data_IF_797988044378
#
_entry.id   IF_797988044378
#
_cell.length_a   1.000
_cell.length_b   1.000
_cell.length_c   1.000
_cell.angle_alpha   90.00
_cell.angle_beta   90.00
_cell.angle_gamma   90.00
#
_symmetry.space_group_name_H-M   'P 1'
#
loop_
_entity.id
_entity.type
_entity.pdbx_description
1 polymer ?
#
# COMPACT_ATOMS: atom_id res chain seq x y z
N UNK A 1 6.83 -0.90 -8.65
CA UNK A 1 8.57 -0.02 -8.73
C UNK A 1 9.99 -1.04 -8.91
N UNK A 2 10.23 -1.01 -9.90
CA UNK A 2 11.17 -1.73 -10.27
C UNK A 2 12.80 -0.91 -10.65
N UNK A 3 13.04 0.07 -10.88
CA UNK A 3 13.82 0.89 -10.73
C UNK A 3 14.31 1.80 -9.39
N UNK A 4 15.88 1.51 -9.07
CA UNK A 4 16.02 2.36 -7.61
C UNK A 4 16.08 3.91 -7.79
N UNK A 5 15.91 4.14 -9.13
CA UNK A 5 15.83 5.78 -8.85
C UNK A 5 14.27 6.23 -8.84
N UNK A 6 13.61 5.75 -9.39
CA UNK A 6 11.98 5.78 -9.01
C UNK A 6 11.82 5.96 -7.70
N UNK A 7 12.13 4.86 -6.99
CA UNK A 7 12.02 4.80 -5.56
C UNK A 7 12.78 6.24 -4.88
N UNK A 8 14.06 6.29 -5.10
CA UNK A 8 14.28 7.45 -4.99
C UNK A 8 13.67 9.08 -4.96
N UNK A 9 13.08 8.98 -6.43
CA UNK A 9 12.41 10.30 -6.74
C UNK A 9 10.90 10.13 -6.06
N UNK A 10 10.23 9.03 -5.95
CA UNK A 10 9.53 9.06 -4.59
C UNK A 10 9.37 9.29 -3.32
N UNK A 11 10.47 8.60 -2.50
CA UNK A 11 10.98 8.87 -1.18
C UNK A 11 11.02 10.65 -1.51
N UNK A 12 12.06 11.21 -2.26
CA UNK A 12 12.00 12.98 -2.08
C UNK A 12 10.57 13.42 -1.99
N UNK A 13 10.08 12.67 -2.95
CA UNK A 13 8.34 13.60 -3.23
C UNK A 13 7.48 13.27 -2.10
N UNK A 14 7.77 12.41 -1.36
CA UNK A 14 6.88 12.21 0.10
C UNK A 14 7.38 13.04 0.96
N UNK A 15 9.16 13.27 1.31
CA UNK A 15 9.11 14.00 2.36
C UNK A 15 9.38 15.54 1.86
N UNK A 16 9.35 16.00 0.72
CA UNK A 16 8.95 17.08 -0.02
C UNK A 16 7.55 17.40 0.10
N UNK A 17 6.56 16.36 0.19
CA UNK A 17 5.25 16.67 0.55
C UNK A 17 4.67 16.61 2.23
N UNK A 18 5.31 16.53 2.98
CA UNK A 18 5.45 15.92 4.08
C UNK A 18 6.32 17.63 4.86
N UNK A 19 7.16 18.02 4.00
CA UNK A 19 7.65 19.58 4.78
C UNK A 19 6.50 20.48 4.27
N UNK A 20 5.99 20.21 2.92
CA UNK A 20 4.96 21.48 2.83
C UNK A 20 3.59 21.50 3.72
N UNK A 21 3.15 19.90 3.50
CA UNK A 21 2.08 20.41 4.51
C UNK A 21 2.37 20.45 5.88
N UNK A 22 3.33 20.41 6.37
CA UNK A 22 3.83 20.07 7.89
C UNK A 22 2.69 21.77 8.14
N UNK A 23 3.03 22.78 7.89
CA UNK A 23 2.10 23.69 8.40
C UNK A 23 0.66 23.98 8.34
N UNK A 24 -0.29 22.54 7.59
CA UNK A 24 -1.24 22.61 7.51
C UNK A 24 -1.52 21.41 9.15
N UNK A 25 -0.68 20.73 9.71
CA UNK A 25 -0.65 19.53 10.82
C UNK A 25 -1.32 20.45 11.96
N UNK A 26 -2.92 20.43 11.88
CA UNK A 26 -3.33 20.91 13.48
C UNK A 26 -3.57 20.40 14.18
N UNK A 27 -2.84 18.76 14.59
CA UNK A 27 -3.06 18.16 15.66
C UNK A 27 -4.17 17.74 16.32
N UNK A 28 -5.49 17.46 14.99
CA UNK A 28 -6.90 16.39 14.89
C UNK A 28 -6.33 15.54 15.19
N UNK A 29 -5.13 15.09 14.42
CA UNK A 29 -4.95 13.45 14.51
C UNK A 29 -3.39 13.31 15.20
N UNK A 30 -3.36 12.17 15.26
CA UNK A 30 -1.83 11.31 15.65
C UNK A 30 -0.22 12.21 14.57
N UNK A 31 0.37 12.15 14.89
CA UNK A 31 1.22 12.67 13.77
C UNK A 31 1.99 11.85 13.25
N UNK A 32 1.99 10.30 13.39
CA UNK A 32 2.26 9.09 12.77
C UNK A 32 0.99 8.98 11.73
N UNK A 33 -0.50 9.29 12.25
CA UNK A 33 -1.54 9.05 10.90
C UNK A 33 -1.11 10.22 9.91
N UNK A 34 -1.08 11.62 10.09
CA UNK A 34 -0.95 12.58 9.50
C UNK A 34 0.14 11.79 8.08
N UNK A 35 1.15 11.66 8.49
CA UNK A 35 2.57 11.21 8.15
C UNK A 35 1.70 9.73 7.32
N UNK A 36 1.26 9.17 7.46
CA UNK A 36 1.36 7.69 6.68
C UNK A 36 -0.10 8.14 5.98
N UNK A 37 -0.83 9.19 6.48
CA UNK A 37 -1.60 9.96 5.12
C UNK A 37 -0.92 10.48 3.92
N UNK A 38 -0.29 11.17 4.15
CA UNK A 38 0.37 12.01 3.20
C UNK A 38 1.44 11.40 2.26
N UNK A 39 2.26 10.34 3.04
CA UNK A 39 2.67 9.70 2.34
C UNK A 39 2.06 8.91 1.12
N UNK A 40 0.80 7.68 1.82
CA UNK A 40 -0.09 7.49 1.28
C UNK A 40 -0.32 8.14 -0.36
N UNK A 41 -1.00 9.28 0.03
CA UNK A 41 -1.43 10.10 -0.45
C UNK A 41 -0.48 10.58 -1.71
N UNK A 42 0.52 10.50 -1.84
CA UNK A 42 1.33 11.33 -2.54
C UNK A 42 1.90 10.02 -3.34
N UNK A 43 2.38 8.64 -2.82
CA UNK A 43 2.80 7.24 -3.72
C UNK A 43 1.21 7.15 -4.59
N UNK A 44 -0.01 7.53 -4.12
CA UNK A 44 -0.93 7.03 -4.77
C UNK A 44 -0.85 8.17 -6.14
N UNK A 45 -0.87 9.14 -6.06
CA UNK A 45 -0.43 10.31 -6.78
C UNK A 45 0.21 10.09 -7.95
N UNK A 46 1.37 9.54 -7.18
CA UNK A 46 2.99 9.49 -8.26
C UNK A 46 2.40 8.08 -9.06
N UNK A 47 1.90 7.55 -8.19
CA UNK A 47 1.70 6.46 -9.61
C UNK A 47 1.01 6.66 -10.46
N UNK A 48 -0.21 7.30 -10.19
CA UNK A 48 -1.45 7.83 -11.16
C UNK A 48 -0.85 8.76 -12.37
N UNK A 49 0.01 10.02 -11.89
CA UNK A 49 1.08 10.05 -13.09
C UNK A 49 1.86 9.18 -13.47
N UNK A 50 2.40 8.60 -13.26
CA UNK A 50 3.34 7.48 -13.87
C UNK A 50 1.96 6.50 -14.62
N UNK A 51 1.39 5.69 -14.22
CA UNK A 51 0.18 5.47 -15.18
C UNK A 51 -0.01 6.36 -16.35
N UNK A 52 -0.50 7.65 -16.35
CA UNK A 52 -0.80 8.32 -17.17
C UNK A 52 0.40 8.40 -18.64
N UNK A 53 1.40 8.52 -17.68
CA UNK A 53 2.66 8.61 -19.05
C UNK A 53 2.80 7.27 -19.67
N UNK A 54 2.58 6.37 -19.07
CA UNK A 54 2.96 4.91 -19.42
C UNK A 54 1.56 4.51 -20.68
N UNK A 55 0.49 4.80 -20.02
CA UNK A 55 -0.72 4.20 -20.52
C UNK A 55 -0.73 4.74 -22.39
N UNK A 56 0.33 5.32 -22.92
CA UNK A 56 0.69 5.05 -24.17
C UNK A 56 1.31 3.59 -24.70
N UNK A 57 1.35 3.02 -23.69
CA UNK A 57 2.57 1.88 -24.54
C UNK A 57 1.94 -0.17 -23.50
N UNK A 58 1.60 0.32 -22.23
CA UNK A 58 1.12 -0.96 -21.74
C UNK A 58 0.49 -1.11 -19.60
N UNK A 59 -0.90 -1.14 -19.71
CA UNK A 59 -1.44 -1.03 -18.76
C UNK A 59 -0.52 -1.97 -17.61
N UNK A 60 -0.03 -1.81 -17.06
CA UNK A 60 0.13 -2.51 -15.58
C UNK A 60 -0.59 -1.79 -14.20
N UNK A 61 -1.73 -2.05 -13.91
CA UNK A 61 -2.43 -1.57 -12.57
C UNK A 61 -0.99 -1.74 -11.14
N UNK A 62 -0.31 -2.49 -11.31
CA UNK A 62 0.43 -3.40 -10.47
C UNK A 62 1.29 -2.25 -9.58
N UNK A 63 1.27 -2.08 -8.39
CA UNK A 63 2.59 -1.86 -7.29
C UNK A 63 3.02 -2.66 -7.34
N UNK A 64 4.54 -2.88 -7.75
CA UNK A 64 5.38 -3.52 -7.13
C UNK A 64 5.79 -3.25 -5.77
N UNK A 65 5.62 -3.53 -4.69
CA UNK A 65 6.08 -3.91 -3.63
C UNK A 65 7.29 -4.62 -3.81
N UNK A 66 8.20 -4.66 -3.57
CA UNK A 66 9.49 -5.43 -3.76
C UNK A 66 9.95 -5.39 -2.35
N UNK A 67 9.44 -6.67 -1.65
CA UNK A 67 9.64 -7.02 -0.19
C UNK A 67 11.36 -7.44 -0.97
N UNK A 68 12.36 -7.43 -0.04
CA UNK A 68 13.34 -7.72 -0.33
C UNK A 68 12.80 -9.43 -0.11
N UNK A 69 13.47 -10.33 -1.35
CA UNK A 69 13.49 -11.73 -1.74
C UNK A 69 13.47 -11.93 -0.55
N UNK A 70 12.21 -13.03 0.31
CA UNK A 70 12.40 -14.04 1.64
C UNK A 70 13.89 -14.70 0.81
N UNK A 71 13.96 -15.22 2.23
CA UNK A 71 15.22 -16.04 2.07
C UNK A 71 14.32 -17.14 1.68
N UNK A 72 14.71 -17.98 1.07
CA UNK A 72 13.84 -19.11 0.37
C UNK A 72 13.66 -20.28 1.35
N UNK A 73 14.38 -19.92 2.66
CA UNK A 73 14.59 -21.12 3.98
C UNK A 73 13.29 -20.31 5.32
N UNK A 74 13.06 -19.64 4.94
CA UNK A 74 12.14 -18.67 5.44
C UNK A 74 10.48 -18.59 5.33
N UNK A 75 10.01 -19.93 5.32
CA UNK A 75 8.50 -20.07 5.50
C UNK A 75 8.05 -19.64 4.09
N UNK A 76 7.54 -20.63 3.10
CA UNK A 76 6.73 -20.82 2.16
C UNK A 76 5.78 -20.12 2.19
N UNK A 77 4.49 -20.15 3.48
CA UNK A 77 3.49 -18.96 3.45
C UNK A 77 3.74 -17.95 3.46
N UNK A 78 5.27 -17.65 3.90
CA UNK A 78 5.05 -15.76 3.73
C UNK A 78 5.23 -15.71 2.36
N UNK A 79 5.88 -16.87 1.65
CA UNK A 79 6.80 -15.90 -0.09
C UNK A 79 5.17 -16.22 -0.75
N UNK A 80 4.15 -16.80 -0.57
CA UNK A 80 2.91 -17.44 -0.57
C UNK A 80 1.83 -15.76 -0.70
N UNK A 81 1.67 -15.86 0.68
CA UNK A 81 1.24 -14.25 0.98
C UNK A 81 2.06 -12.96 0.52
N UNK A 82 3.47 -12.93 0.02
CA UNK A 82 3.97 -11.46 -0.67
C UNK A 82 3.77 -12.01 -2.28
N UNK A 83 3.50 -13.01 -2.42
CA UNK A 83 3.16 -12.87 -4.10
C UNK A 83 1.26 -12.06 -4.41
N UNK A 84 0.99 -12.60 -3.27
CA UNK A 84 -0.80 -12.62 -2.96
C UNK A 84 -0.78 -10.93 -3.49
N UNK A 85 -0.42 -10.51 -1.95
CA UNK A 85 -0.47 -9.22 -1.86
C UNK A 85 0.31 -8.38 -3.21
N UNK A 86 0.93 -9.00 -4.56
CA UNK A 86 1.40 -7.82 -5.10
C UNK A 86 0.34 -8.12 -6.38
N UNK A 87 -0.80 -8.96 -6.26
CA UNK A 87 -1.74 -9.06 -7.54
C UNK A 87 -2.79 -8.41 -6.67
N UNK A 88 -2.86 -7.29 -5.93
CA UNK A 88 -3.95 -6.24 -4.95
C UNK A 88 -4.01 -5.31 -5.68
N UNK A 89 -4.86 -4.11 -5.96
CA UNK A 89 -4.50 -2.91 -6.20
C UNK A 89 -3.68 -1.84 -5.12
N UNK A 90 -3.75 -0.73 -5.52
CA UNK A 90 -3.25 0.32 -5.17
C UNK A 90 -3.99 0.10 -3.64
N UNK A 91 -5.39 0.29 -3.47
CA UNK A 91 -5.96 0.85 -2.33
C UNK A 91 -5.69 -0.65 -1.38
N UNK A 92 -5.90 -2.20 -1.71
CA UNK A 92 -5.92 -3.20 -1.50
C UNK A 92 -4.70 -3.32 -0.52
N UNK A 93 -3.47 -3.09 -1.16
CA UNK A 93 -2.19 -3.14 -0.70
C UNK A 93 -1.69 -2.10 0.38
N UNK A 94 -2.15 -0.83 0.16
CA UNK A 94 -2.06 0.06 1.11
C UNK A 94 -3.06 -0.04 2.35
N UNK A 95 -4.18 -0.44 2.17
CA UNK A 95 -4.91 -1.83 3.83
C UNK A 95 -4.61 -2.14 4.05
N UNK A 96 -3.53 -3.63 3.68
CA UNK A 96 -3.04 -4.63 4.50
C UNK A 96 -2.04 -4.52 4.99
N UNK A 97 -1.19 -3.28 4.25
CA UNK A 97 -0.18 -2.52 5.10
C UNK A 97 -0.28 -2.11 5.99
N UNK A 98 -1.23 -0.92 6.19
CA UNK A 98 -1.92 -0.47 6.99
C UNK A 98 -2.28 -1.47 8.73
N UNK A 99 -2.70 -2.65 8.30
CA UNK A 99 -3.00 -3.59 8.78
C UNK A 99 -1.88 -4.13 9.54
N UNK A 100 -0.88 -4.61 9.04
CA UNK A 100 -0.43 -5.32 9.57
C UNK A 100 0.78 -4.35 10.38
N UNK A 101 0.75 -3.34 10.03
CA UNK A 101 1.52 -2.19 10.98
C UNK A 101 0.70 -1.63 12.29
N UNK A 102 -0.57 -2.38 12.66
CA UNK A 102 -1.23 -2.66 13.92
C UNK A 102 -2.05 -1.72 13.84
N UNK A 103 -2.66 -1.05 12.99
CA UNK A 103 -3.36 0.17 12.94
C UNK A 103 -4.86 -0.37 12.97
N UNK A 104 -5.80 0.24 13.77
CA UNK A 104 -7.24 -0.05 13.76
C UNK A 104 -8.25 0.48 12.75
N UNK A 105 -9.35 -0.36 12.42
CA UNK A 105 -10.26 0.26 10.94
C UNK A 105 -10.48 2.09 11.18
N UNK A 106 -10.45 2.19 12.69
CA UNK A 106 -10.64 3.67 12.48
C UNK A 106 -9.13 4.50 11.57
N UNK A 107 -8.07 4.51 12.35
CA UNK A 107 -6.98 4.65 11.86
C UNK A 107 -6.37 4.58 10.59
N UNK A 108 -7.09 2.91 9.47
CA UNK A 108 -6.89 2.93 8.41
C UNK A 108 -7.99 3.48 7.70
N UNK A 109 -9.39 3.94 8.30
CA UNK A 109 -9.67 5.10 7.27
C UNK A 109 -9.41 6.40 7.64
N UNK A 110 -8.86 6.52 8.77
CA UNK A 110 -8.31 8.06 9.24
C UNK A 110 -7.16 8.25 7.40
N UNK A 111 -6.66 7.49 7.72
CA UNK A 111 -5.52 7.03 6.57
C UNK A 111 -5.65 6.89 5.12
N UNK A 112 -6.56 6.24 5.13
CA UNK A 112 -7.16 6.39 3.36
C UNK A 112 -8.41 7.35 2.89
N UNK A 113 -8.99 8.15 3.76
CA UNK A 113 -9.56 8.98 3.85
C UNK A 113 -11.04 8.17 3.44
N UNK A 114 -11.60 7.35 4.34
CA UNK A 114 -12.36 6.10 5.12
C UNK A 114 -13.31 6.18 5.76
N UNK A 115 -14.18 6.37 5.81
CA UNK A 115 -15.31 6.19 7.27
C UNK A 115 -14.98 4.68 7.94
N UNK A 116 -14.88 4.61 9.12
CA UNK A 116 -13.75 3.15 9.96
C UNK A 116 -15.08 1.98 9.41
N UNK A 117 -16.08 1.84 9.04
CA UNK A 117 -17.05 1.10 8.76
C UNK A 117 -16.46 0.77 6.92
N UNK A 118 -16.36 1.28 6.35
CA UNK A 118 -15.76 0.96 5.02
C UNK A 118 -14.30 0.40 5.03
N UNK A 119 -13.60 1.62 5.58
CA UNK A 119 -12.51 0.73 5.97
C UNK A 119 -12.29 -1.09 6.18
N UNK A 120 -13.01 -1.23 7.64
CA UNK A 120 -13.66 -2.80 8.05
C UNK A 120 -14.17 -3.39 6.65
N UNK A 121 -14.85 -2.88 5.94
CA UNK A 121 -15.38 -3.86 4.95
C UNK A 121 -14.48 -3.63 3.94
N UNK A 122 -13.74 -3.06 3.73
CA UNK A 122 -12.54 -3.24 2.32
C UNK A 122 -11.52 -4.09 2.84
N UNK A 123 -11.37 -4.14 4.50
CA UNK A 123 -10.06 -5.23 4.53
C UNK A 123 -10.18 -6.43 5.25
N UNK A 124 -11.74 -6.59 5.01
CA UNK A 124 -12.61 -8.07 5.53
C UNK A 124 -12.09 -8.62 3.42
N UNK A 125 -12.66 -7.92 2.52
CA UNK A 125 -12.95 -8.06 1.10
C UNK A 125 -11.15 -8.41 1.02
N UNK A 126 -9.94 -7.75 1.42
CA UNK A 126 -8.92 -7.56 0.87
C UNK A 126 -8.17 -8.98 1.33
N UNK A 127 -8.75 -9.05 2.65
CA UNK A 127 -8.06 -10.98 3.27
C UNK A 127 -8.68 -12.02 2.28
N UNK A 128 -9.88 -11.61 2.21
CA UNK A 128 -10.66 -12.94 1.34
C UNK A 128 -10.47 -12.92 -0.25
N UNK A 129 -9.56 -11.93 -0.38
CA UNK A 129 -9.51 -11.62 -1.80
C UNK A 129 -7.64 -12.79 -1.91
N UNK A 130 -6.58 -12.52 -0.45
CA UNK A 130 -5.44 -12.88 -0.72
C UNK A 130 -5.72 -14.47 -0.28
N UNK A 131 -6.57 -14.92 0.61
CA UNK A 131 -6.87 -16.12 0.62
C UNK A 131 -7.34 -17.30 -0.40
N UNK A 132 -8.18 -16.27 -1.13
CA UNK A 132 -8.95 -16.86 -2.77
C UNK A 132 -7.43 -16.70 -3.47
N UNK A 133 -6.24 -16.28 -3.45
CA UNK A 133 -5.12 -15.82 -4.80
C UNK A 133 -4.20 -17.05 -4.02
N UNK A 134 -4.10 -17.06 -2.68
CA UNK A 134 -3.44 -18.61 -1.93
C UNK A 134 -3.90 -19.71 -2.73
N UNK A 135 -4.97 -19.55 -2.40
CA UNK A 135 -5.74 -21.45 -2.60
C UNK A 135 -5.66 -21.48 -3.99
N UNK A 136 -5.56 -20.33 -4.71
CA UNK A 136 -5.83 -20.52 -6.49
C UNK A 136 -4.22 -21.08 -7.20
N UNK A 137 -3.23 -20.63 -6.07
CA UNK A 137 -1.86 -21.05 -6.27
C UNK A 137 -1.40 -22.65 -5.68
N UNK A 138 -3.10 -23.07 -5.14
CA UNK A 138 -2.51 -24.76 -4.67
C UNK A 138 -1.85 -24.88 -3.25
N UNK A 139 -1.47 -23.77 -2.36
CA UNK A 139 -1.35 -23.60 -1.27
C UNK A 139 -2.77 -23.94 -0.28
N UNK A 140 -3.03 -24.65 0.70
CA UNK A 140 -3.97 -24.96 1.60
C UNK A 140 -2.91 -24.60 2.83
N UNK A 141 -3.78 -23.55 4.09
CA UNK A 141 -3.76 -23.37 4.96
C UNK A 141 -3.85 -24.55 5.83
#
# INVERSE_FOLDING_TARGET
MDNQSDREDLEQEIVFQLWRSYERFTGKSKFSTWMYRVALNTAITYFKKEKRRVDKNVINDKIDIKADEPDETKDSQLAHFYKAVQELNKVEKAVILLFIEGQSHKEIGENLGLSEGNARVKLNRTKKKIQQIIKDQGYEF
#
